data_IF_164050298618
#
_entry.id   IF_164050298618
#
_cell.length_a   1.000
_cell.length_b   1.000
_cell.length_c   1.000
_cell.angle_alpha   90.00
_cell.angle_beta   90.00
_cell.angle_gamma   90.00
#
_symmetry.space_group_name_H-M   'P 1'
#
loop_
_entity.id
_entity.type
_entity.pdbx_description
1 polymer ?
#
# COMPACT_ATOMS: atom_id res chain seq x y z
N UNK A 1 -29.92 -9.94 -13.87
CA UNK A 1 -28.75 -9.70 -14.44
C UNK A 1 -27.85 -10.64 -14.05
N UNK A 2 -27.02 -11.46 -14.28
CA UNK A 2 -26.08 -12.65 -14.48
C UNK A 2 -25.71 -12.75 -13.40
N UNK A 3 -25.54 -14.00 -12.80
CA UNK A 3 -25.25 -13.61 -10.85
C UNK A 3 -23.84 -14.11 -11.32
N UNK A 4 -22.60 -13.12 -11.25
CA UNK A 4 -21.20 -13.69 -11.94
C UNK A 4 -20.89 -14.33 -10.73
N UNK A 5 -20.12 -15.14 -10.89
CA UNK A 5 -19.49 -15.71 -9.89
C UNK A 5 -17.81 -15.32 -10.18
N UNK A 6 -16.93 -15.27 -9.07
CA UNK A 6 -15.63 -14.88 -9.25
C UNK A 6 -14.88 -15.80 -8.13
N UNK A 7 -13.83 -16.56 -8.46
CA UNK A 7 -13.07 -17.15 -7.55
C UNK A 7 -11.95 -15.98 -7.07
N UNK A 8 -11.57 -15.85 -6.22
CA UNK A 8 -10.50 -15.18 -5.46
C UNK A 8 -9.17 -15.75 -4.82
N UNK A 9 -8.31 -16.20 -5.74
CA UNK A 9 -6.91 -16.74 -5.05
C UNK A 9 -5.97 -15.89 -4.28
N UNK A 10 -5.58 -15.52 -3.51
CA UNK A 10 -4.15 -15.13 -3.54
C UNK A 10 -3.26 -15.91 -1.83
N UNK A 11 -1.36 -15.47 -1.96
CA UNK A 11 -0.96 -16.21 -1.21
C UNK A 11 -1.12 -15.32 -0.29
N UNK A 12 -1.62 -14.76 0.47
CA UNK A 12 -2.00 -13.96 2.15
C UNK A 12 -3.24 -14.55 2.39
N UNK A 13 -3.11 -13.99 3.75
CA UNK A 13 -4.31 -14.42 4.65
C UNK A 13 -5.79 -13.46 4.05
N UNK A 14 -6.82 -13.87 4.32
CA UNK A 14 -7.71 -12.88 4.12
C UNK A 14 -7.95 -11.63 4.97
N UNK A 15 -7.11 -11.68 6.01
CA UNK A 15 -6.88 -10.05 6.84
C UNK A 15 -6.01 -9.26 6.21
N UNK A 16 -4.88 -9.67 5.50
CA UNK A 16 -4.60 -9.05 5.17
C UNK A 16 -4.63 -7.86 4.56
N UNK A 17 -4.73 -6.52 4.93
CA UNK A 17 -5.10 -5.35 3.98
C UNK A 17 -5.82 -5.36 2.61
N UNK A 18 -4.59 -5.48 1.64
CA UNK A 18 -5.12 -5.68 0.24
C UNK A 18 -5.59 -7.00 -0.19
N UNK A 19 -5.90 -7.88 0.86
CA UNK A 19 -6.86 -9.04 0.40
C UNK A 19 -7.65 -8.63 0.59
N UNK A 20 -8.27 -8.41 2.02
CA UNK A 20 -9.45 -7.91 2.94
C UNK A 20 -10.32 -6.75 1.61
N UNK A 21 -9.48 -5.87 1.32
CA UNK A 21 -10.27 -4.59 -0.02
C UNK A 21 -10.72 -5.44 -1.08
N UNK A 22 -9.75 -6.06 -1.82
CA UNK A 22 -10.22 -6.53 -3.28
C UNK A 22 -11.46 -7.64 -2.63
N UNK A 23 -11.29 -8.45 -2.06
CA UNK A 23 -12.07 -9.44 -1.42
C UNK A 23 -13.70 -8.58 -0.91
N UNK A 24 -13.66 -8.01 -0.23
CA UNK A 24 -14.81 -6.93 0.17
C UNK A 24 -14.96 -6.23 -0.85
N UNK A 25 -14.50 -5.78 -1.84
CA UNK A 25 -14.99 -5.13 -3.22
C UNK A 25 -15.40 -5.89 -4.38
N UNK A 26 -15.25 -7.08 -4.02
CA UNK A 26 -15.85 -7.77 -5.28
C UNK A 26 -16.81 -8.28 -4.94
N UNK A 27 -17.36 -8.26 -3.27
CA UNK A 27 -18.81 -8.66 -2.95
C UNK A 27 -19.59 -7.36 -3.06
N UNK A 28 -19.06 -6.40 -2.43
CA UNK A 28 -19.94 -5.14 -2.58
C UNK A 28 -20.14 -4.22 -4.53
N UNK A 29 -19.81 -5.35 -5.25
CA UNK A 29 -19.75 -4.75 -6.35
C UNK A 29 -21.17 -6.08 -7.03
N UNK A 30 -21.77 -6.73 -6.18
CA UNK A 30 -22.66 -7.57 -6.41
C UNK A 30 -22.31 -8.91 -6.89
N UNK A 31 -20.82 -9.16 -7.21
CA UNK A 31 -20.35 -10.44 -7.69
C UNK A 31 -20.46 -11.66 -6.37
N UNK A 32 -21.18 -12.79 -6.70
CA UNK A 32 -20.71 -13.85 -6.14
C UNK A 32 -19.43 -14.20 -5.77
N UNK A 33 -18.62 -14.22 -4.71
CA UNK A 33 -17.00 -14.56 -4.27
C UNK A 33 -16.96 -15.65 -3.45
N UNK A 34 -16.13 -16.39 -4.26
CA UNK A 34 -15.70 -17.68 -3.69
C UNK A 34 -13.90 -16.87 -3.25
N UNK A 35 -13.73 -17.26 -2.00
CA UNK A 35 -12.30 -17.14 -1.21
C UNK A 35 -11.27 -17.97 -1.30
N UNK A 36 -10.15 -18.00 -1.69
CA UNK A 36 -9.30 -19.01 -1.11
C UNK A 36 -7.98 -18.54 -0.73
N UNK A 37 -7.93 -18.71 0.63
CA UNK A 37 -6.51 -17.48 1.15
C UNK A 37 -5.71 -18.62 1.92
N UNK A 38 -4.43 -18.67 2.25
CA UNK A 38 -3.54 -19.08 3.47
C UNK A 38 -4.06 -18.34 4.54
N UNK A 39 -4.10 -19.90 5.80
CA UNK A 39 -3.69 -18.96 7.16
C UNK A 39 -2.83 -17.86 7.13
N UNK A 40 -1.51 -17.97 6.80
CA UNK A 40 -0.75 -17.09 7.00
C UNK A 40 0.46 -17.15 5.90
N UNK A 41 1.55 -16.57 5.91
CA UNK A 41 2.32 -16.09 4.50
C UNK A 41 2.69 -17.10 3.42
N UNK A 42 2.90 -18.30 4.48
CA UNK A 42 3.93 -19.51 4.04
C UNK A 42 3.51 -20.44 2.69
N UNK A 43 4.57 -20.88 1.81
CA UNK A 43 4.09 -20.98 0.70
C UNK A 43 3.86 -22.35 0.51
N UNK A 44 4.15 -23.31 1.99
CA UNK A 44 3.60 -24.75 2.00
C UNK A 44 1.73 -25.01 2.51
N UNK A 45 1.22 -24.02 2.53
CA UNK A 45 -0.32 -24.04 1.75
C UNK A 45 -0.38 -23.69 0.51
N UNK A 46 0.48 -22.90 -0.47
CA UNK A 46 -0.36 -23.13 -1.78
C UNK A 46 -0.61 -24.60 -2.69
N UNK A 47 -0.26 -25.80 -2.48
CA UNK A 47 -0.35 -26.97 -3.02
C UNK A 47 -1.58 -27.28 -2.53
N UNK A 48 -2.38 -26.80 -1.18
CA UNK A 48 -3.49 -27.63 -0.73
C UNK A 48 -5.10 -26.01 -1.56
N UNK A 49 -3.99 -24.58 -1.45
CA UNK A 49 -4.90 -23.93 -2.33
C UNK A 49 -5.35 -24.21 -3.73
N UNK A 50 -4.04 -24.62 -4.72
CA UNK A 50 -4.35 -24.81 -5.78
C UNK A 50 -5.72 -25.84 -5.61
N UNK A 51 -5.23 -27.56 -5.18
CA UNK A 51 -5.92 -28.29 -5.01
C UNK A 51 -7.73 -27.62 -4.70
N UNK A 52 -8.19 -27.16 -3.61
CA UNK A 52 -9.12 -25.92 -4.11
C UNK A 52 -9.70 -25.78 -5.10
N UNK A 53 -8.99 -24.94 -5.87
CA UNK A 53 -8.69 -23.85 -6.85
C UNK A 53 -9.86 -24.85 -7.46
N UNK A 54 -8.61 -26.23 -7.96
CA UNK A 54 -9.08 -26.72 -9.33
C UNK A 54 -10.52 -27.68 -9.11
N UNK A 55 -11.49 -27.13 -8.06
CA UNK A 55 -12.72 -28.12 -8.01
C UNK A 55 -13.33 -26.73 -7.68
N UNK A 56 -13.08 -25.28 -6.89
CA UNK A 56 -13.99 -24.31 -6.97
C UNK A 56 -13.81 -23.18 -8.30
N UNK A 57 -12.94 -23.63 -9.08
CA UNK A 57 -13.02 -22.95 -10.66
C UNK A 57 -14.19 -23.17 -11.03
N UNK A 58 -14.71 -24.23 -11.14
CA UNK A 58 -15.22 -24.61 -12.22
C UNK A 58 -16.90 -24.01 -12.23
N UNK A 59 -17.53 -23.81 -11.21
CA UNK A 59 -18.69 -22.63 -11.31
C UNK A 59 -18.48 -21.34 -11.47
N UNK A 60 -17.19 -20.82 -12.01
CA UNK A 60 -16.86 -19.26 -11.72
C UNK A 60 -16.56 -18.83 -13.23
N UNK A 61 -16.86 -17.71 -13.14
CA UNK A 61 -16.94 -16.97 -14.46
C UNK A 61 -15.58 -16.49 -14.82
N UNK A 62 -15.36 -16.20 -14.03
CA UNK A 62 -13.77 -15.01 -13.89
C UNK A 62 -12.99 -15.55 -12.65
N UNK A 63 -11.82 -15.42 -12.73
CA UNK A 63 -10.49 -15.91 -11.61
C UNK A 63 -9.94 -14.55 -10.87
N UNK A 64 -9.98 -14.23 -9.97
CA UNK A 64 -8.53 -12.88 -9.37
C UNK A 64 -7.91 -13.65 -8.72
N UNK A 65 -6.29 -13.40 -9.32
CA UNK A 65 -4.98 -14.06 -8.60
C UNK A 65 -4.83 -12.36 -7.71
N UNK A 66 -4.75 -12.67 -6.51
CA UNK A 66 -3.89 -11.77 -5.52
C UNK A 66 -2.95 -11.78 -5.35
N UNK A 67 -2.03 -10.32 -4.14
CA UNK A 67 -1.60 -10.61 -3.62
C UNK A 67 -0.71 -11.39 -3.30
N UNK A 68 1.17 -11.89 -3.65
CA UNK A 68 1.65 -13.01 -3.48
C UNK A 68 1.11 -14.04 -4.58
N UNK A 69 0.70 -13.79 -5.81
CA UNK A 69 -0.07 -14.77 -6.53
C UNK A 69 0.94 -14.93 -7.44
N UNK A 70 2.22 -14.75 -7.28
CA UNK A 70 3.17 -15.13 -8.71
C UNK A 70 2.99 -16.36 -8.81
N UNK A 71 3.59 -16.75 -7.82
CA UNK A 71 3.50 -18.66 -8.40
C UNK A 71 1.51 -19.43 -8.18
N UNK A 72 0.78 -18.91 -7.54
CA UNK A 72 -0.32 -19.46 -7.90
C UNK A 72 -1.12 -18.64 -9.41
N UNK A 73 -0.30 -17.88 -9.92
CA UNK A 73 -0.86 -17.33 -11.67
C UNK A 73 -0.16 -18.32 -12.52
N UNK A 74 1.19 -18.98 -12.07
CA UNK A 74 1.34 -20.00 -13.23
C UNK A 74 0.66 -21.65 -12.74
N UNK A 75 -0.08 -21.85 -11.65
CA UNK A 75 -0.55 -22.99 -11.31
C UNK A 75 -2.43 -22.70 -11.70
N UNK A 76 -2.90 -21.23 -11.48
CA UNK A 76 -4.21 -21.13 -12.17
C UNK A 76 -3.86 -21.41 -13.71
N UNK A 77 -3.22 -20.42 -14.00
CA UNK A 77 -3.24 -20.39 -15.40
C UNK A 77 -3.20 -22.03 -16.54
N UNK A 78 -2.47 -22.84 -15.69
CA UNK A 78 -2.42 -24.18 -16.26
C UNK A 78 -3.90 -25.67 -15.95
N UNK A 79 -4.56 -24.72 -15.06
CA UNK A 79 -5.51 -25.40 -14.64
C UNK A 79 -6.90 -24.89 -15.09
N UNK A 80 -7.07 -23.58 -15.85
CA UNK A 80 -8.21 -22.80 -16.19
C UNK A 80 -7.69 -21.85 -17.41
N UNK A 81 -8.73 -21.42 -18.47
CA UNK A 81 -8.67 -20.64 -19.78
C UNK A 81 -9.86 -19.50 -19.74
N UNK A 82 -10.39 -19.53 -18.30
CA UNK A 82 -11.15 -18.53 -17.84
C UNK A 82 -10.56 -17.26 -18.07
N UNK A 83 -11.12 -16.06 -17.97
CA UNK A 83 -10.76 -14.77 -17.79
C UNK A 83 -10.06 -14.59 -16.50
N UNK A 84 -8.89 -14.02 -16.89
CA UNK A 84 -7.86 -14.40 -14.96
C UNK A 84 -7.25 -12.64 -15.25
N UNK A 85 -7.94 -11.98 -14.15
CA UNK A 85 -7.36 -10.80 -13.32
C UNK A 85 -6.44 -10.99 -12.56
N UNK A 86 -5.50 -10.31 -12.62
CA UNK A 86 -4.26 -10.59 -11.21
C UNK A 86 -4.04 -9.27 -10.71
N UNK A 87 -4.69 -8.98 -9.61
CA UNK A 87 -3.62 -8.41 -8.39
C UNK A 87 -2.24 -8.09 -8.20
N UNK A 88 -1.22 -7.88 -8.91
CA UNK A 88 0.15 -8.09 -8.86
C UNK A 88 0.43 -6.99 -7.56
N UNK A 89 0.47 -5.87 -7.33
CA UNK A 89 0.56 -5.15 -6.04
C UNK A 89 2.10 -4.91 -5.63
N UNK A 90 2.42 -6.02 -5.57
CA UNK A 90 4.25 -5.83 -5.43
C UNK A 90 4.91 -6.60 -6.37
N UNK A 91 6.19 -6.74 -6.44
CA UNK A 91 6.72 -7.48 -7.35
C UNK A 91 7.89 -8.48 -6.40
N UNK A 92 7.77 -9.77 -6.95
CA UNK A 92 8.74 -10.50 -5.95
C UNK A 92 10.67 -9.97 -6.47
N UNK A 93 10.81 -9.40 -7.02
CA UNK A 93 11.83 -8.41 -7.33
C UNK A 93 12.08 -7.70 -6.93
N UNK A 94 11.34 -7.00 -6.67
CA UNK A 94 11.79 -5.47 -5.81
C UNK A 94 11.26 -5.42 -4.27
N UNK A 95 10.42 -6.91 -3.68
CA UNK A 95 10.69 -7.05 -2.82
C UNK A 95 12.21 -7.86 -2.16
N UNK A 96 12.41 -8.99 -2.91
CA UNK A 96 13.42 -9.81 -2.59
C UNK A 96 14.88 -8.94 -2.85
N UNK A 97 14.89 -8.37 -3.49
CA UNK A 97 16.00 -7.41 -4.32
C UNK A 97 15.92 -5.76 -3.11
N UNK A 98 15.34 -4.93 -3.14
CA UNK A 98 15.47 -3.76 -2.81
C UNK A 98 14.90 -3.47 -1.32
N UNK A 99 14.04 -3.96 -1.21
CA UNK A 99 13.26 -4.28 0.73
C UNK A 99 14.15 -5.54 1.59
N UNK A 100 14.14 -6.72 1.12
CA UNK A 100 14.76 -7.42 1.80
C UNK A 100 16.32 -7.50 1.54
N UNK A 101 16.75 -7.09 0.88
CA UNK A 101 18.55 -7.07 0.27
C UNK A 101 18.83 -8.63 0.28
N UNK A 102 18.01 -9.47 -0.15
CA UNK A 102 18.37 -11.15 0.28
C UNK A 102 19.74 -11.41 -0.91
N UNK A 103 19.71 -10.35 -2.46
CA UNK A 103 20.23 -10.53 -3.19
C UNK A 103 20.67 -9.53 -4.03
N UNK A 104 21.51 -9.33 -4.71
CA UNK A 104 21.92 -8.01 -5.95
C UNK A 104 21.20 -8.36 -6.86
N UNK A 105 20.74 -6.87 -7.82
CA UNK A 105 20.09 -6.73 -8.87
C UNK A 105 20.59 -7.60 -9.93
N UNK A 106 21.74 -7.84 -10.18
CA UNK A 106 22.90 -8.68 -11.39
C UNK A 106 22.64 -9.88 -10.83
N UNK A 107 22.54 -10.84 -9.66
CA UNK A 107 22.08 -11.91 -9.70
C UNK A 107 21.69 -12.90 -10.06
N UNK A 108 22.01 -14.13 -10.70
CA UNK A 108 21.29 -15.29 -11.28
C UNK A 108 19.61 -15.54 -10.16
N UNK A 109 19.75 -14.97 -8.96
CA UNK A 109 18.19 -15.36 -8.13
C UNK A 109 17.52 -14.51 -8.84
N UNK A 110 18.25 -12.50 -9.00
CA UNK A 110 17.36 -11.61 -8.88
C UNK A 110 16.87 -12.04 -10.38
N UNK A 111 17.53 -12.39 -11.59
CA UNK A 111 17.19 -13.08 -12.73
C UNK A 111 16.20 -13.84 -12.66
N UNK A 112 16.02 -14.81 -11.63
CA UNK A 112 15.00 -15.78 -11.49
C UNK A 112 13.84 -14.88 -10.81
N UNK A 113 13.48 -14.00 -9.77
CA UNK A 113 12.73 -13.41 -9.33
C UNK A 113 11.96 -12.28 -10.68
N UNK A 114 12.87 -11.57 -11.63
CA UNK A 114 12.22 -11.16 -12.76
C UNK A 114 11.74 -11.86 -13.45
N UNK A 115 11.84 -13.04 -13.80
CA UNK A 115 11.55 -13.93 -14.50
C UNK A 115 10.06 -14.51 -14.01
N UNK A 116 9.98 -14.65 -13.07
CA UNK A 116 8.96 -15.24 -12.40
C UNK A 116 7.82 -14.05 -12.26
N UNK A 117 8.11 -12.73 -12.09
CA UNK A 117 7.38 -11.57 -12.01
C UNK A 117 6.79 -11.30 -13.53
N UNK A 118 7.72 -11.30 -14.50
CA UNK A 118 7.67 -11.22 -15.90
C UNK A 118 6.17 -12.43 -16.24
N UNK A 119 6.35 -13.59 -16.16
CA UNK A 119 5.59 -14.45 -16.65
C UNK A 119 4.27 -14.52 -15.87
N UNK A 120 4.36 -14.64 -14.96
CA UNK A 120 2.79 -14.30 -13.58
C UNK A 120 2.27 -13.02 -14.52
N UNK A 121 2.62 -12.26 -15.11
CA UNK A 121 2.12 -11.01 -15.71
C UNK A 121 1.60 -10.95 -17.13
N UNK A 122 2.66 -11.83 -17.97
CA UNK A 122 2.55 -12.06 -19.29
C UNK A 122 1.32 -13.48 -19.43
N UNK A 123 0.49 -14.14 -18.55
CA UNK A 123 -0.15 -14.69 -18.58
C UNK A 123 -1.42 -14.54 -18.09
N UNK A 124 -1.14 -13.72 -17.00
CA UNK A 124 -2.49 -12.98 -16.66
C UNK A 124 -3.33 -11.93 -17.96
N UNK A 125 -4.76 -12.03 -17.99
CA UNK A 125 -5.71 -11.16 -19.14
C UNK A 125 -5.64 -9.89 -19.45
N UNK A 126 -5.72 -9.46 -17.44
CA UNK A 126 -5.70 -7.68 -17.32
C UNK A 126 -5.00 -7.91 -15.76
N UNK A 127 -4.34 -6.91 -15.52
CA UNK A 127 -3.24 -6.28 -14.21
C UNK A 127 -3.83 -5.46 -13.75
N UNK A 128 -3.80 -5.46 -12.22
CA UNK A 128 -3.87 -3.90 -11.82
C UNK A 128 -2.65 -3.45 -11.12
N UNK A 129 -2.64 -2.62 -11.35
CA UNK A 129 -1.73 -1.43 -10.58
C UNK A 129 -2.44 -0.25 -10.12
N UNK A 130 -1.63 0.43 -8.80
CA UNK A 130 -2.20 1.65 -8.34
C UNK A 130 -2.18 3.14 -9.25
N UNK A 131 -0.94 2.95 -9.95
CA UNK A 131 -0.69 4.19 -10.64
C UNK A 131 -0.18 4.43 -11.69
N UNK A 132 -0.42 4.97 -12.82
CA UNK A 132 0.04 4.69 -14.17
C UNK A 132 1.61 5.10 -14.23
N UNK A 133 2.53 5.47 -13.18
CA UNK A 133 4.05 5.96 -13.06
C UNK A 133 4.36 4.16 -12.81
N UNK A 134 3.65 3.82 -12.15
CA UNK A 134 3.80 2.12 -11.65
C UNK A 134 3.75 1.09 -12.85
N UNK A 135 2.38 1.86 -13.48
CA UNK A 135 1.98 0.42 -14.71
C UNK A 135 3.33 0.62 -16.11
N UNK A 136 3.65 2.51 -16.08
CA UNK A 136 5.27 2.59 -16.97
C UNK A 136 6.37 1.37 -16.75
N UNK A 137 6.37 1.85 -15.39
CA UNK A 137 7.39 1.23 -14.39
C UNK A 137 7.69 -0.51 -14.73
N UNK A 138 6.54 -1.42 -14.66
CA UNK A 138 6.30 -2.41 -15.00
C UNK A 138 6.25 -2.68 -16.19
N UNK A 139 5.91 -2.48 -17.10
CA UNK A 139 5.68 -2.51 -18.20
C UNK A 139 6.95 -2.50 -19.12
N UNK A 140 8.11 -1.53 -18.97
CA UNK A 140 8.85 -1.62 -19.26
C UNK A 140 10.02 -2.37 -18.50
N UNK A 141 9.65 -2.73 -17.40
CA UNK A 141 11.22 -3.75 -16.51
C UNK A 141 10.58 -4.73 -17.34
N UNK A 142 9.67 -5.58 -16.96
CA UNK A 142 9.28 -7.15 -17.31
C UNK A 142 9.19 -7.04 -18.53
N UNK A 143 9.11 -5.66 -19.70
CA UNK A 143 8.69 -6.40 -20.88
C UNK A 143 6.86 -6.75 -20.86
N UNK A 144 6.09 -6.20 -20.28
CA UNK A 144 4.85 -6.48 -20.25
C UNK A 144 3.98 -5.55 -20.90
N UNK A 145 3.19 -5.64 -22.01
CA UNK A 145 2.60 -4.88 -22.65
C UNK A 145 1.50 -4.11 -22.04
N UNK A 146 1.50 -2.85 -21.58
CA UNK A 146 0.93 -1.86 -21.21
C UNK A 146 -0.50 -1.67 -21.13
N UNK A 147 -1.32 -2.40 -22.58
CA UNK A 147 -2.20 -2.39 -22.09
C UNK A 147 -3.10 -3.31 -21.51
N UNK A 148 -2.43 -4.50 -20.95
CA UNK A 148 -2.81 -5.25 -19.77
C UNK A 148 -2.99 -4.82 -18.56
N UNK A 149 -2.74 -3.59 -18.76
CA UNK A 149 -2.99 -3.17 -17.43
C UNK A 149 -4.03 -1.80 -17.23
N UNK A 150 -4.63 -2.43 -16.07
CA UNK A 150 -5.60 -1.43 -15.38
C UNK A 150 -5.17 -0.49 -14.05
N UNK A 151 -5.32 0.50 -14.30
CA UNK A 151 -5.28 2.10 -13.02
C UNK A 151 -6.30 1.31 -12.37
N UNK A 152 -6.01 1.40 -10.88
CA UNK A 152 -7.23 1.10 -9.87
C UNK A 152 -6.18 1.32 -8.50
N UNK A 153 -6.52 2.72 -7.96
CA UNK A 153 -6.10 3.20 -7.10
C UNK A 153 -6.11 2.85 -5.65
N UNK A 154 -5.11 2.87 -4.80
CA UNK A 154 -5.24 1.58 -3.35
C UNK A 154 -6.67 2.45 -2.80
N UNK A 155 -7.28 1.56 -2.12
CA UNK A 155 -8.34 2.05 -0.99
C UNK A 155 -8.28 1.66 0.75
N UNK A 156 -9.03 2.37 0.86
CA UNK A 156 -9.07 1.63 2.82
C UNK A 156 -10.09 1.90 2.38
N UNK A 157 -10.85 1.02 3.82
CA UNK A 157 -12.19 0.69 4.51
C UNK A 157 -12.61 1.49 5.08
N UNK A 158 -13.37 2.58 4.30
CA UNK A 158 -13.65 3.91 5.10
C UNK A 158 -14.89 4.34 6.00
N UNK A 159 -15.08 2.63 6.65
CA UNK A 159 -16.29 2.10 7.46
C UNK A 159 -15.24 2.24 8.85
N UNK A 160 -13.58 1.61 8.26
CA UNK A 160 -12.90 1.54 9.38
C UNK A 160 -12.13 3.04 10.06
N UNK A 161 -11.53 3.49 8.57
CA UNK A 161 -10.38 3.93 8.73
C UNK A 161 -11.02 5.58 7.78
N UNK A 162 -11.86 6.35 9.16
CA UNK A 162 -12.51 7.39 8.36
C UNK A 162 -11.76 8.72 9.74
N UNK A 163 -12.16 9.97 9.62
CA UNK A 163 -12.01 10.93 10.56
C UNK A 163 -13.14 10.48 11.80
N UNK A 164 -12.25 10.54 13.10
CA UNK A 164 -12.64 10.17 14.40
C UNK A 164 -12.45 11.44 15.27
N UNK A 165 -13.59 11.40 16.06
CA UNK A 165 -13.48 12.83 16.32
C UNK A 165 -12.83 12.44 17.96
N UNK A 166 -11.42 13.30 17.55
CA UNK A 166 -10.59 13.08 18.94
C UNK A 166 -10.01 14.00 19.60
N UNK A 167 -9.63 14.16 20.77
CA UNK A 167 -8.70 15.71 21.26
C UNK A 167 -7.28 15.24 21.31
N UNK A 168 -6.71 16.26 20.28
CA UNK A 168 -5.52 16.61 19.93
C UNK A 168 -4.77 17.14 21.13
N UNK A 169 -3.47 16.54 21.43
CA UNK A 169 -2.79 17.48 22.27
C UNK A 169 -2.85 18.87 22.76
N UNK A 170 -2.84 19.48 23.70
CA UNK A 170 -3.24 20.86 23.23
C UNK A 170 -1.44 21.04 23.92
N UNK A 171 -0.61 20.75 24.63
CA UNK A 171 0.98 20.67 25.01
C UNK A 171 1.73 20.93 23.99
N UNK A 172 1.76 20.10 22.98
CA UNK A 172 2.87 19.72 22.37
C UNK A 172 2.11 19.39 20.51
N UNK A 173 3.09 19.55 19.74
CA UNK A 173 2.67 19.01 17.99
C UNK A 173 2.84 17.43 18.12
N UNK A 174 1.70 16.81 18.05
CA UNK A 174 1.81 15.39 17.88
C UNK A 174 1.99 15.15 16.33
N UNK A 175 2.79 14.06 15.96
CA UNK A 175 3.59 13.25 14.62
C UNK A 175 3.61 12.18 14.36
N UNK A 176 2.79 11.63 13.76
CA UNK A 176 1.97 9.87 14.19
C UNK A 176 2.33 9.26 12.45
N UNK A 177 3.35 8.30 12.90
CA UNK A 177 3.64 7.36 11.59
C UNK A 177 3.35 5.99 12.28
N UNK A 178 3.01 5.42 10.96
CA UNK A 178 2.60 3.60 10.74
C UNK A 178 3.20 2.92 9.82
N UNK A 179 3.64 1.74 10.30
CA UNK A 179 4.28 0.61 8.96
C UNK A 179 5.22 -0.18 9.38
N UNK A 180 5.33 -1.36 8.37
CA UNK A 180 6.47 -2.07 9.05
C UNK A 180 8.10 -1.22 8.24
N UNK A 181 8.93 -1.82 9.33
CA UNK A 181 9.86 -0.65 9.09
C UNK A 181 10.37 -1.26 8.01
N UNK A 182 10.48 -1.01 7.00
CA UNK A 182 11.03 -1.21 5.55
C UNK A 182 12.09 -0.34 5.20
N UNK A 183 13.28 -0.62 4.25
CA UNK A 183 13.96 0.21 4.00
C UNK A 183 13.34 1.32 3.25
N UNK A 184 12.15 1.31 1.63
CA UNK A 184 11.34 2.14 1.53
C UNK A 184 11.10 3.28 2.61
N UNK A 185 10.05 3.03 3.86
CA UNK A 185 9.13 3.67 4.67
C UNK A 185 10.05 4.62 5.21
N UNK A 186 11.61 4.35 5.56
CA UNK A 186 12.80 5.41 6.07
C UNK A 186 12.63 5.82 7.02
N UNK A 187 12.15 5.00 8.00
CA UNK A 187 12.01 5.33 9.28
C UNK A 187 13.39 5.82 10.13
N UNK A 188 14.33 5.57 9.73
CA UNK A 188 15.86 6.41 9.64
C UNK A 188 15.60 7.86 9.80
N UNK A 189 14.97 8.39 8.88
CA UNK A 189 14.95 9.60 8.15
C UNK A 189 14.09 10.33 9.09
N UNK A 190 12.48 9.64 9.68
CA UNK A 190 11.95 10.28 10.87
C UNK A 190 12.88 10.44 12.03
N UNK A 191 13.61 9.42 12.69
CA UNK A 191 14.61 9.18 13.49
C UNK A 191 15.39 10.39 13.59
N UNK A 192 15.85 11.05 12.15
CA UNK A 192 16.55 11.91 11.95
C UNK A 192 16.14 13.13 12.33
N UNK A 193 15.07 13.43 11.79
CA UNK A 193 14.30 14.71 11.85
C UNK A 193 13.63 14.94 13.32
N UNK A 194 13.28 13.85 13.85
CA UNK A 194 13.17 13.90 15.15
C UNK A 194 14.21 14.17 16.18
N UNK A 195 15.67 14.06 16.06
CA UNK A 195 16.65 14.55 16.73
C UNK A 195 16.66 15.93 16.47
N UNK A 196 16.48 16.33 14.77
CA UNK A 196 16.48 17.96 14.60
C UNK A 196 15.58 18.74 15.74
N UNK A 197 14.53 18.07 15.67
CA UNK A 197 13.52 18.62 16.74
C UNK A 197 13.76 18.60 18.27
N UNK A 198 14.14 18.07 18.53
CA UNK A 198 14.23 18.25 20.14
C UNK A 198 14.62 19.40 20.52
N UNK A 199 14.08 19.97 21.95
CA UNK A 199 13.85 21.02 22.47
C UNK A 199 12.45 21.66 21.81
N UNK A 200 11.92 21.35 20.57
CA UNK A 200 10.66 21.85 20.26
C UNK A 200 9.36 21.49 21.01
N UNK A 201 8.57 21.74 20.97
CA UNK A 201 6.94 21.26 21.68
C UNK A 201 6.41 20.13 20.63
N UNK A 202 7.44 19.01 20.47
CA UNK A 202 7.27 18.00 19.24
C UNK A 202 7.17 16.71 19.52
N UNK A 203 6.14 16.01 19.49
CA UNK A 203 6.33 14.64 19.72
C UNK A 203 5.98 13.55 18.81
N UNK A 204 6.50 12.53 18.60
CA UNK A 204 6.74 11.28 17.61
C UNK A 204 6.01 10.32 18.57
N UNK A 205 4.93 9.68 17.76
CA UNK A 205 4.50 8.30 17.55
C UNK A 205 4.88 7.52 16.47
N UNK A 206 5.40 6.24 17.03
CA UNK A 206 5.62 5.53 15.59
C UNK A 206 5.40 4.02 15.67
N UNK A 207 4.34 4.08 15.30
CA UNK A 207 3.96 2.50 15.29
C UNK A 207 3.98 1.46 14.10
N UNK A 208 4.63 0.37 14.69
CA UNK A 208 5.46 -1.03 13.36
C UNK A 208 6.36 -1.48 14.25
N UNK A 209 6.66 -2.75 13.55
CA UNK A 209 8.26 -3.06 13.68
C UNK A 209 8.14 -3.48 12.10
N UNK A 210 9.66 -4.09 11.98
CA UNK A 210 10.16 -4.95 11.03
C UNK A 210 11.83 -5.02 10.66
N UNK A 211 12.07 -4.75 9.05
CA UNK A 211 13.55 -5.22 9.03
C UNK A 211 14.41 -4.35 9.39
N UNK A 212 14.76 -3.19 9.22
CA UNK A 212 15.42 -2.00 9.59
C UNK A 212 15.08 -1.20 11.00
N UNK A 213 14.17 -2.12 12.42
CA UNK A 213 14.42 -1.80 13.34
C UNK A 213 15.28 -1.62 14.28
N UNK A 214 16.27 -3.10 14.16
CA UNK A 214 16.94 -3.19 15.36
C UNK A 214 18.28 -2.21 15.27
N UNK A 215 18.25 -1.86 13.96
CA UNK A 215 19.18 -0.83 13.55
C UNK A 215 18.51 0.89 13.71
N UNK A 216 17.67 0.41 13.66
CA UNK A 216 17.01 2.31 13.76
C UNK A 216 16.90 2.53 15.50
N UNK A 217 16.56 1.18 16.09
CA UNK A 217 16.90 1.29 17.61
C UNK A 217 18.30 1.61 17.91
N UNK A 218 19.31 1.56 17.78
CA UNK A 218 20.76 2.20 17.83
C UNK A 218 20.72 3.33 18.05
N UNK A 219 19.93 4.34 16.83
CA UNK A 219 19.81 5.44 15.98
C UNK A 219 19.18 6.20 17.78
N UNK A 220 18.08 5.83 18.06
CA UNK A 220 17.11 6.07 19.07
C UNK A 220 17.91 6.40 20.76
N UNK A 221 19.12 5.01 21.01
CA UNK A 221 19.50 5.59 21.80
C UNK A 221 20.73 6.11 21.65
N UNK A 222 21.28 6.39 20.45
CA UNK A 222 22.59 7.37 20.48
C UNK A 222 22.06 8.69 20.42
N UNK A 223 20.91 9.04 19.42
CA UNK A 223 20.07 10.43 19.71
C UNK A 223 19.38 10.65 20.91
N UNK A 224 19.57 9.52 22.00
CA UNK A 224 18.47 10.13 23.31
C UNK A 224 17.01 10.81 22.84
N UNK A 225 16.07 9.80 21.96
CA UNK A 225 14.66 10.82 21.75
C UNK A 225 13.66 10.27 22.51
N UNK A 226 13.93 10.82 23.79
CA UNK A 226 12.81 10.55 24.82
C UNK A 226 11.16 11.54 24.26
N UNK A 227 11.38 12.08 23.30
CA UNK A 227 9.80 12.66 23.09
C UNK A 227 9.47 12.26 21.96
N UNK A 228 10.01 10.41 20.97
CA UNK A 228 9.41 9.71 20.42
C UNK A 228 8.90 8.32 21.11
N UNK A 229 7.58 8.37 20.82
CA UNK A 229 7.08 6.76 21.74
C UNK A 229 6.89 5.82 20.77
N UNK A 230 7.51 4.86 20.45
CA UNK A 230 7.24 2.99 19.80
C UNK A 230 6.25 2.69 20.39
N UNK A 231 5.66 2.42 19.79
CA UNK A 231 4.03 1.37 19.64
C UNK A 231 4.67 0.01 18.77
N UNK A 232 4.60 -1.09 19.31
CA UNK A 232 4.71 -2.28 18.43
C UNK A 232 3.97 -2.47 17.79
N UNK A 233 2.26 -2.64 17.99
CA UNK A 233 1.25 -2.43 17.08
C UNK A 233 0.54 -2.06 17.55
N UNK A 234 -0.80 -1.89 16.37
CA UNK A 234 -1.87 -1.29 16.86
C UNK A 234 -3.49 -2.09 16.00
N UNK A 235 -4.31 -2.70 16.16
CA UNK A 235 -5.25 -3.06 15.82
C UNK A 235 -5.50 -2.38 14.70
N UNK A 236 -6.04 -2.67 13.61
CA UNK A 236 -6.38 -1.88 12.23
C UNK A 236 -7.54 -0.85 12.42
N UNK A 237 -8.48 -1.69 13.24
CA UNK A 237 -9.74 -0.82 13.67
C UNK A 237 -9.33 0.71 14.83
N UNK A 238 -7.91 0.74 15.48
CA UNK A 238 -7.79 1.30 16.84
C UNK A 238 -6.86 2.51 15.44
N UNK A 239 -6.28 2.22 15.04
CA UNK A 239 -5.39 2.96 13.68
C UNK A 239 -5.82 4.19 12.97
N UNK A 240 -7.56 4.39 13.05
CA UNK A 240 -8.25 5.65 12.95
C UNK A 240 -8.04 6.63 13.79
N UNK A 241 -8.50 5.90 15.08
CA UNK A 241 -8.34 6.88 16.64
C UNK A 241 -6.94 7.50 16.47
N UNK A 242 -5.92 6.48 16.62
CA UNK A 242 -3.93 7.31 16.39
C UNK A 242 -3.70 7.93 15.64
N UNK A 243 -4.41 7.76 14.48
CA UNK A 243 -3.81 9.03 13.58
C UNK A 243 -4.93 10.22 13.80
N UNK A 244 -5.91 9.83 14.33
CA UNK A 244 -6.82 11.52 14.42
C UNK A 244 -6.52 11.98 15.66
N UNK A 245 -5.65 11.50 16.61
CA UNK A 245 -4.95 12.45 17.72
C UNK A 245 -3.69 13.08 17.11
N UNK A 246 -2.95 12.39 16.03
CA UNK A 246 -2.15 13.46 15.78
C UNK A 246 -2.51 15.06 15.01
N UNK A 247 -1.27 15.60 14.64
CA UNK A 247 -1.76 16.59 13.83
C UNK A 247 -0.76 16.61 12.36
N UNK A 248 0.02 16.09 12.39
CA UNK A 248 0.18 15.61 11.42
C UNK A 248 0.33 13.99 10.92
N UNK A 249 0.10 12.88 9.62
CA UNK A 249 0.23 11.98 9.12
C UNK A 249 1.72 12.05 8.16
N UNK A 250 2.73 10.95 8.46
CA UNK A 250 3.91 10.41 7.73
C UNK A 250 3.62 9.37 6.94
N UNK A 251 3.78 9.83 6.04
CA UNK A 251 4.36 8.41 4.96
C UNK A 251 5.66 7.96 4.65
N UNK A 252 5.97 8.21 3.59
CA UNK A 252 7.14 7.09 3.11
C UNK A 252 8.73 8.02 2.94
N UNK A 253 9.73 7.76 3.29
CA UNK A 253 10.78 8.62 3.24
C UNK A 253 12.53 8.17 3.11
N UNK A 254 12.53 6.84 2.54
CA UNK A 254 13.85 6.36 2.03
C UNK A 254 14.12 6.65 0.48
N UNK A 255 15.28 6.39 0.52
CA UNK A 255 15.85 6.45 -0.55
C UNK A 255 16.56 5.29 -1.33
N UNK A 256 15.76 4.42 -1.68
CA UNK A 256 16.04 3.31 -2.63
C UNK A 256 14.89 3.12 -3.67
N UNK A 257 14.77 2.44 -4.91
CA UNK A 257 14.22 2.62 -6.18
C UNK A 257 13.15 2.37 -5.66
N UNK A 258 12.31 1.65 -4.87
CA UNK A 258 11.23 1.17 -4.36
C UNK A 258 10.23 2.40 -3.88
N UNK A 259 11.36 3.67 -3.30
CA UNK A 259 10.35 4.90 -2.60
C UNK A 259 9.83 5.45 -3.57
N UNK A 260 10.49 5.62 -5.14
CA UNK A 260 9.83 6.34 -6.02
C UNK A 260 8.97 5.85 -7.01
N UNK A 261 8.68 4.53 -6.89
CA UNK A 261 7.91 3.52 -7.55
C UNK A 261 6.08 3.63 -7.14
N UNK A 262 6.16 3.83 -5.51
CA UNK A 262 5.04 3.10 -5.16
C UNK A 262 4.19 4.54 -4.54
N UNK A 263 3.31 4.62 -4.64
CA UNK A 263 1.79 4.78 -3.45
C UNK A 263 1.69 4.11 -2.36
N UNK A 264 1.67 4.06 -1.09
CA UNK A 264 1.01 2.99 0.01
C UNK A 264 0.25 3.59 0.39
N UNK A 265 -0.36 2.42 1.17
CA UNK A 265 -1.67 2.19 2.43
C UNK A 265 -1.83 3.43 3.26
N UNK A 266 -0.31 3.69 3.56
CA UNK A 266 -0.48 4.70 5.03
C UNK A 266 -0.79 6.37 4.00
N UNK A 267 -0.17 6.28 2.76
CA UNK A 267 -0.51 7.90 2.14
C UNK A 267 -2.26 7.96 2.12
N UNK A 268 -2.85 7.06 1.43
CA UNK A 268 -4.15 7.32 2.00
C UNK A 268 -5.00 6.63 2.77
N UNK A 269 -4.39 6.66 3.99
CA UNK A 269 -5.17 6.18 5.24
C UNK A 269 -4.91 8.07 5.66
N UNK A 270 -4.06 8.06 5.77
CA UNK A 270 -3.72 9.18 5.98
C UNK A 270 -4.62 10.77 5.46
N UNK A 271 -4.59 10.31 4.67
CA UNK A 271 -5.83 11.51 3.60
C UNK A 271 -6.94 11.15 4.44
N UNK A 272 -7.58 9.33 4.19
CA UNK A 272 -8.99 9.04 4.95
C UNK A 272 -9.45 9.50 6.01
N UNK A 273 -8.55 10.10 7.05
CA UNK A 273 -8.96 10.76 8.22
C UNK A 273 -8.53 11.98 8.43
N UNK A 274 -8.55 12.92 7.32
CA UNK A 274 -8.52 14.04 7.27
C UNK A 274 -7.52 14.93 8.08
N UNK A 275 -6.19 14.20 8.02
CA UNK A 275 -4.80 14.59 8.75
C UNK A 275 -3.83 15.47 7.76
N UNK A 276 -3.26 16.34 7.90
CA UNK A 276 -2.27 16.40 7.25
C UNK A 276 -1.12 15.41 7.09
N UNK A 277 -0.84 15.30 5.67
CA UNK A 277 0.00 14.32 5.21
C UNK A 277 1.75 14.81 4.96
N UNK A 278 2.73 14.39 5.43
CA UNK A 278 3.71 14.88 4.69
C UNK A 278 4.30 13.59 4.54
N UNK A 279 5.11 13.35 2.98
CA UNK A 279 5.79 12.59 2.57
C UNK A 279 6.52 12.73 1.50
N UNK A 280 7.43 11.66 0.67
CA UNK A 280 8.05 11.70 -0.04
C UNK A 280 7.83 12.18 -1.64
N UNK A 281 8.27 13.04 -2.27
CA UNK A 281 7.66 13.53 -3.71
C UNK A 281 8.23 12.32 -4.35
N UNK A 282 7.34 11.76 -4.98
CA UNK A 282 7.43 11.12 -6.60
C UNK A 282 6.12 10.81 -7.46
N UNK A 283 6.26 10.35 -8.04
CA UNK A 283 5.51 10.59 -9.35
C UNK A 283 3.78 9.84 -8.82
N UNK A 284 3.86 8.69 -8.50
CA UNK A 284 3.18 7.62 -7.94
C UNK A 284 2.25 9.05 -6.86
N UNK A 285 2.45 8.97 -5.83
CA UNK A 285 1.82 10.31 -4.81
C UNK A 285 1.32 11.03 -5.44
N UNK A 286 2.35 12.39 -6.68
CA UNK A 286 1.54 13.16 -7.26
C UNK A 286 0.74 12.73 -8.27
N UNK A 287 0.39 11.82 -8.36
CA UNK A 287 -1.62 11.32 -9.09
C UNK A 287 -2.22 11.38 -8.30
N UNK A 288 -2.17 11.29 -7.17
CA UNK A 288 -3.22 11.36 -6.21
C UNK A 288 -3.24 12.66 -5.30
N UNK A 289 -1.81 13.60 -5.30
CA UNK A 289 -1.77 14.20 -4.27
C UNK A 289 -1.38 15.73 -4.64
N UNK A 290 -1.24 16.96 -4.30
CA UNK A 290 -0.68 18.23 -4.82
C UNK A 290 0.29 19.10 -4.07
N UNK A 291 1.50 19.11 -4.11
CA UNK A 291 2.54 19.01 -2.66
C UNK A 291 1.76 21.18 -2.66
N UNK A 292 1.93 21.34 -1.09
CA UNK A 292 1.22 22.15 -0.30
C UNK A 292 -0.22 22.18 -0.87
N UNK A 293 -0.90 21.55 -0.99
CA UNK A 293 -2.40 22.04 -1.30
C UNK A 293 -3.35 20.83 -1.01
N UNK A 294 -3.05 19.44 -0.64
CA UNK A 294 -3.71 18.48 -0.43
C UNK A 294 -2.60 17.45 0.46
N UNK A 295 -1.14 17.58 0.06
CA UNK A 295 -0.35 16.89 1.11
C UNK A 295 1.08 17.89 1.02
N UNK A 296 1.94 17.94 2.10
CA UNK A 296 3.59 18.42 2.10
C UNK A 296 4.55 17.38 1.39
N UNK A 297 5.06 17.72 0.26
CA UNK A 297 5.61 16.65 -0.53
C UNK A 297 7.53 17.10 -0.50
N UNK A 298 8.57 16.39 0.48
CA UNK A 298 9.88 16.68 0.06
C UNK A 298 10.41 15.76 -0.38
N UNK A 299 11.57 16.09 -0.44
CA UNK A 299 12.85 14.96 -1.21
C UNK A 299 13.13 14.24 -0.34
N UNK A 300 13.46 12.82 -1.06
CA UNK A 300 13.77 11.25 -0.05
C UNK A 300 14.97 11.34 0.63
N UNK A 301 14.67 10.40 2.00
CA UNK A 301 15.92 10.52 2.68
C UNK A 301 16.33 12.16 3.25
N UNK A 302 15.43 13.21 3.16
CA UNK A 302 15.59 14.28 3.51
C UNK A 302 15.33 14.79 5.13
N UNK A 303 15.80 14.67 6.34
CA UNK A 303 15.56 14.84 7.44
C UNK A 303 15.62 16.10 7.78
N UNK A 304 16.04 16.96 7.51
CA UNK A 304 15.95 18.58 7.08
C UNK A 304 14.71 19.09 7.09
N UNK A 305 14.23 18.92 5.10
CA UNK A 305 13.24 19.14 4.85
C UNK A 305 12.00 18.41 5.72
N UNK A 306 12.18 17.22 6.31
CA UNK A 306 11.15 16.98 7.04
C UNK A 306 10.97 17.79 8.27
N UNK A 307 12.28 17.91 9.06
CA UNK A 307 11.65 18.71 10.33
C UNK A 307 11.55 19.73 10.23
N UNK A 308 11.47 20.82 9.00
CA UNK A 308 11.28 21.88 8.60
C UNK A 308 9.51 21.91 8.14
N UNK A 309 9.15 20.57 7.47
CA UNK A 309 7.55 20.57 7.25
C UNK A 309 6.76 20.72 8.16
N UNK A 310 7.25 19.63 9.42
CA UNK A 310 6.69 19.45 10.83
C UNK A 310 6.56 20.56 11.16
N UNK A 311 7.64 21.68 11.58
CA UNK A 311 7.71 22.98 11.94
C UNK A 311 6.67 23.90 11.73
N UNK A 312 6.43 23.92 9.74
CA UNK A 312 5.45 24.74 9.48
C UNK A 312 4.14 24.23 9.53
N UNK A 313 4.05 23.00 9.66
CA UNK A 313 2.21 22.60 9.75
C UNK A 313 1.77 22.83 11.29
N UNK A 314 2.92 23.03 12.15
CA UNK A 314 2.83 23.32 13.60
C UNK A 314 2.43 24.30 13.57
N UNK A 315 3.36 25.66 13.02
CA UNK A 315 3.13 27.13 13.37
C UNK A 315 1.82 27.92 12.55
N UNK A 316 1.27 26.81 10.79
CA UNK A 316 0.27 27.57 10.16
C UNK A 316 -0.83 26.61 10.35
N UNK A 317 -1.55 26.44 11.76
CA UNK A 317 -1.94 25.40 11.82
C UNK A 317 -3.60 25.47 10.83
N UNK A 318 -4.26 26.61 10.57
CA UNK A 318 -5.42 27.22 9.15
C UNK A 318 -4.98 26.49 7.72
N UNK A 319 -3.31 26.83 7.69
CA UNK A 319 -2.94 25.85 6.43
C UNK A 319 -3.15 24.61 6.70
N UNK A 320 -2.71 24.00 7.69
CA UNK A 320 -2.66 22.32 8.04
C UNK A 320 -3.82 21.78 7.36
N UNK A 321 -4.84 22.56 8.34
CA UNK A 321 -6.20 22.10 8.31
C UNK A 321 -6.78 22.17 7.12
N UNK A 322 -6.51 23.47 6.05
CA UNK A 322 -7.17 23.07 4.74
C UNK A 322 -6.41 22.14 4.11
N UNK A 323 -4.63 21.70 4.39
CA UNK A 323 -4.66 20.94 3.48
C UNK A 323 -4.92 19.63 4.12
N UNK A 324 -4.95 19.21 4.98
CA UNK A 324 -5.89 17.86 5.48
C UNK A 324 -7.37 17.71 4.85
N UNK A 325 -8.26 18.74 4.75
CA UNK A 325 -9.31 18.77 4.44
C UNK A 325 -9.11 18.99 2.52
N UNK A 326 -8.05 19.23 2.15
CA UNK A 326 -8.13 18.74 0.68
C UNK A 326 -7.84 17.58 0.88
N UNK A 327 -6.70 17.36 0.82
CA UNK A 327 -6.38 15.45 1.08
C UNK A 327 -7.76 14.42 1.40
N UNK A 328 -8.40 14.96 2.05
CA UNK A 328 -9.53 14.32 2.31
C UNK A 328 -10.59 14.33 1.46
N UNK A 329 -10.68 15.27 0.44
CA UNK A 329 -11.52 15.37 -1.16
C UNK A 329 -11.03 14.33 -2.05
N UNK A 330 -9.47 14.47 -1.87
CA UNK A 330 -8.16 13.21 -3.11
C UNK A 330 -8.77 12.12 -2.66
N UNK A 331 -8.79 11.90 -1.41
CA UNK A 331 -9.53 10.24 -0.96
C UNK A 331 -11.55 10.16 -1.09
N UNK A 332 -11.69 10.80 -0.70
CA UNK A 332 -13.46 10.48 -1.22
C UNK A 332 -13.74 10.74 -2.11
N UNK A 333 -12.76 10.96 -3.41
CA UNK A 333 -12.55 11.09 -4.68
C UNK A 333 -12.10 10.12 -5.68
N UNK A 334 -11.18 9.18 -4.69
CA UNK A 334 -10.29 8.30 -5.72
C UNK A 334 -10.15 7.03 -5.23
N UNK A 335 -10.22 7.00 -4.24
CA UNK A 335 -9.84 5.56 -2.95
C UNK A 335 -10.98 5.52 -2.12
N UNK A 336 -12.04 5.63 -2.01
CA UNK A 336 -12.65 5.03 -1.20
C UNK A 336 -12.92 3.44 -1.55
N UNK A 337 -13.90 2.80 -0.58
CA UNK A 337 -13.91 1.06 -0.62
C UNK A 337 -15.07 1.32 -1.79
N UNK A 338 -16.25 2.39 -1.85
CA UNK A 338 -17.14 2.18 -2.97
C UNK A 338 -16.76 2.04 -4.42
N UNK A 339 -15.91 3.86 -4.54
CA UNK A 339 -15.26 3.97 -6.09
C UNK A 339 -14.35 2.74 -6.25
N UNK A 340 -13.37 2.19 -5.46
CA UNK A 340 -12.47 1.10 -6.12
C UNK A 340 -13.71 0.01 -6.41
N UNK A 341 -14.69 -0.52 -6.04
CA UNK A 341 -15.61 -1.60 -6.03
C UNK A 341 -15.90 -1.38 -7.27
N UNK A 342 -16.63 -0.53 -7.66
CA UNK A 342 -17.52 0.34 -8.93
C UNK A 342 -16.42 0.39 -10.05
N UNK A 343 -15.27 0.92 -9.71
CA UNK A 343 -13.83 0.79 -11.11
C UNK A 343 -13.76 -0.59 -11.14
N UNK A 344 -13.48 -1.70 -10.47
CA UNK A 344 -12.97 -3.09 -10.48
C UNK A 344 -14.13 -3.99 -11.04
N UNK A 345 -15.73 -3.23 -11.03
CA UNK A 345 -17.07 -4.29 -11.36
C UNK A 345 -17.02 -3.52 -12.91
N UNK A 346 -16.46 -2.53 -13.19
CA UNK A 346 -16.32 -2.22 -14.82
C UNK A 346 -15.37 -2.65 -15.56
N UNK A 347 -14.47 -2.91 -14.65
CA UNK A 347 -13.10 -3.88 -15.12
C UNK A 347 -13.73 -5.20 -15.65
N UNK A 348 -14.08 -5.79 -14.25
CA UNK A 348 -14.60 -7.46 -14.54
C UNK A 348 -15.87 -7.46 -15.64
N UNK A 349 -16.61 -6.43 -15.53
CA UNK A 349 -17.22 -6.63 -16.72
C UNK A 349 -17.17 -6.68 -18.21
N UNK A 350 -15.94 -5.47 -18.43
CA UNK A 350 -15.37 -5.49 -20.05
C UNK A 350 -14.76 -6.54 -20.11
N UNK A 351 -13.80 -7.56 -19.13
CA UNK A 351 -13.17 -8.44 -19.40
C UNK A 351 -14.10 -9.72 -19.96
N UNK A 352 -15.13 -9.80 -19.25
CA UNK A 352 -16.13 -10.74 -19.48
C UNK A 352 -16.77 -10.45 -20.75
N UNK A 353 -17.52 -9.47 -21.80
CA UNK A 353 -17.80 -8.77 -22.18
C UNK A 353 -16.94 -9.06 -23.93
N UNK A 354 -15.45 -8.73 -23.57
CA UNK A 354 -14.44 -8.76 -24.33
C UNK A 354 -14.16 -9.94 -25.39
N UNK A 355 -14.96 -10.97 -24.77
CA UNK A 355 -14.16 -12.32 -25.27
C UNK A 355 -12.48 -12.35 -25.43
N UNK A 356 -11.89 -12.97 -24.71
CA UNK A 356 -10.15 -13.12 -24.55
C UNK A 356 -10.05 -14.01 -26.04
#
# INVERSE_FOLDING_TARGET
MNNIKICYIAGREATYSRTAIVYKALQQAGFQTIGLFPPDKRFSHYPKLVWQFLWKQKDCDLIVVGFYGQLLMLAVRLLTRKPVLYDIYISTFDTMVYDRGKTTPQSMMAGLYRMVDRVSMLWADRILLETADHITDYANKFKVPEQKFEKLFLAVDDEIIAPVRAVQPADHFLVHFHGEYAPFHGVRTILKAANLLKGEAVRFEIVGRGITYDEDMKLVRRYKLDHVQFIDWVPYNELALSMSRAHCCLGIFGDNPRTFRVLTNKVVEALAVARPLITVKNNPVQELVQNKESALLIPPADPDALAAAILWLRDHPAQAKKIGDRGYRQFKNHCTLNGFSERLKTIVNQMLAGGV
#
